data_IF_873084556319
#
_entry.id   IF_873084556319
#
_cell.length_a   1.000
_cell.length_b   1.000
_cell.length_c   1.000
_cell.angle_alpha   90.00
_cell.angle_beta   90.00
_cell.angle_gamma   90.00
#
_symmetry.space_group_name_H-M   'P 1'
#
loop_
_entity.id
_entity.type
_entity.pdbx_description
1 polymer ?
#
# COMPACT_ATOMS: atom_id res chain seq x y z
N UNK A 1 -10.96 3.34 -28.06
CA UNK A 1 -11.03 2.71 -27.09
C UNK A 1 -11.93 4.02 -26.00
N UNK A 2 -12.13 3.37 -25.20
CA UNK A 2 -12.77 4.46 -23.92
C UNK A 2 -11.61 5.11 -23.27
N UNK A 3 -10.65 4.48 -23.19
CA UNK A 3 -9.55 5.31 -22.60
C UNK A 3 -8.94 6.22 -23.45
N UNK A 4 -9.13 6.54 -24.65
CA UNK A 4 -8.98 7.21 -25.60
C UNK A 4 -9.80 8.34 -25.72
N UNK A 5 -11.26 7.98 -25.93
CA UNK A 5 -11.57 8.78 -25.22
C UNK A 5 -11.81 9.87 -24.17
N UNK A 6 -11.78 8.89 -22.94
CA UNK A 6 -11.12 9.87 -21.76
C UNK A 6 -10.35 10.51 -21.87
N UNK A 7 -9.29 10.29 -22.19
CA UNK A 7 -7.80 11.27 -22.93
C UNK A 7 -8.29 12.61 -23.62
N UNK A 8 -8.75 11.91 -24.33
CA UNK A 8 -8.99 13.12 -25.43
C UNK A 8 -9.61 14.50 -24.81
N UNK A 9 -10.39 14.17 -23.81
CA UNK A 9 -11.61 14.90 -23.48
C UNK A 9 -10.96 15.37 -22.39
N UNK A 10 -9.73 14.94 -21.70
CA UNK A 10 -8.77 15.72 -20.78
C UNK A 10 -9.70 14.95 -19.24
N UNK A 11 -10.33 14.18 -19.35
CA UNK A 11 -11.09 13.58 -18.23
C UNK A 11 -10.17 13.06 -17.26
N UNK A 12 -9.32 12.32 -17.58
CA UNK A 12 -8.60 11.55 -16.45
C UNK A 12 -7.26 12.36 -16.02
N UNK A 13 -7.30 13.92 -16.68
CA UNK A 13 -6.35 14.71 -16.04
C UNK A 13 -6.79 15.80 -15.26
N UNK A 14 -7.97 15.57 -15.41
CA UNK A 14 -8.95 17.32 -14.62
C UNK A 14 -9.95 16.36 -13.00
N UNK A 15 -10.08 14.88 -13.41
CA UNK A 15 -11.00 14.25 -12.86
C UNK A 15 -9.95 12.84 -12.02
N UNK A 16 -9.76 13.30 -10.76
CA UNK A 16 -8.60 12.54 -10.20
C UNK A 16 -9.10 10.90 -10.25
N UNK A 17 -10.95 10.91 -9.74
CA UNK A 17 -11.38 9.10 -9.80
C UNK A 17 -10.94 8.96 -11.28
N UNK A 18 -11.32 9.21 -12.36
CA UNK A 18 -10.96 8.79 -13.74
C UNK A 18 -9.47 8.50 -13.77
N UNK A 19 -8.61 9.46 -13.67
CA UNK A 19 -7.25 9.15 -13.68
C UNK A 19 -6.95 7.60 -12.34
N UNK A 20 -7.08 7.38 -11.40
CA UNK A 20 -7.17 6.42 -10.65
C UNK A 20 -7.24 5.22 -11.49
N UNK A 21 -8.63 5.45 -11.91
CA UNK A 21 -9.51 4.16 -12.55
C UNK A 21 -8.73 3.56 -13.68
N UNK A 22 -7.95 5.24 -14.77
CA UNK A 22 -6.83 4.59 -15.80
C UNK A 22 -5.64 3.71 -15.23
N UNK A 23 -5.15 3.76 -14.13
CA UNK A 23 -4.22 4.10 -13.58
C UNK A 23 -4.17 2.35 -13.24
N UNK A 24 -5.42 2.16 -12.29
CA UNK A 24 -5.81 1.15 -11.85
C UNK A 24 -6.06 -0.61 -13.03
N UNK A 25 -6.48 0.32 -14.44
CA UNK A 25 -6.67 -0.44 -15.57
C UNK A 25 -5.86 -0.77 -16.17
N UNK A 26 -4.30 -0.25 -16.65
CA UNK A 26 -3.20 -0.54 -16.66
C UNK A 26 -2.22 -0.97 -16.12
N UNK A 27 -2.38 -0.88 -15.31
CA UNK A 27 -2.03 -1.83 -14.29
C UNK A 27 -2.28 -2.99 -13.75
N UNK A 28 -3.21 -3.53 -14.51
CA UNK A 28 -4.19 -5.09 -14.03
C UNK A 28 -3.88 -5.69 -15.63
N UNK A 29 -3.10 -4.40 -16.75
CA UNK A 29 -3.00 -5.20 -17.81
C UNK A 29 -1.54 -5.18 -18.03
N UNK A 30 -0.65 -4.67 -17.06
CA UNK A 30 0.86 -4.98 -16.91
C UNK A 30 1.61 -4.13 -17.84
N UNK A 31 0.87 -2.58 -17.90
CA UNK A 31 0.86 -1.73 -18.30
C UNK A 31 1.38 -0.58 -17.72
N UNK A 32 2.55 -0.70 -16.68
CA UNK A 32 2.74 -0.13 -16.09
C UNK A 32 3.45 1.50 -16.20
N UNK A 33 4.00 1.68 -17.13
CA UNK A 33 4.11 2.92 -18.42
C UNK A 33 3.40 3.25 -18.58
N UNK A 34 2.02 3.03 -19.38
CA UNK A 34 0.91 3.92 -18.97
C UNK A 34 0.38 4.11 -17.98
N UNK A 35 0.37 3.34 -16.87
CA UNK A 35 -0.64 3.58 -15.76
C UNK A 35 0.34 5.05 -15.15
N UNK A 36 1.88 4.95 -14.95
CA UNK A 36 2.71 6.24 -15.03
C UNK A 36 2.40 7.32 -15.36
N UNK A 37 2.42 7.02 -16.74
CA UNK A 37 2.24 8.18 -17.23
C UNK A 37 0.50 8.83 -16.86
N UNK A 38 -0.61 8.06 -17.00
CA UNK A 38 -1.88 8.52 -16.40
C UNK A 38 -1.68 9.23 -14.67
N UNK A 39 -1.10 8.43 -13.84
CA UNK A 39 -1.16 9.22 -12.75
C UNK A 39 0.06 10.34 -12.78
N UNK A 40 1.11 10.23 -13.59
CA UNK A 40 1.98 11.76 -13.66
C UNK A 40 0.89 13.08 -13.77
N UNK A 41 0.33 12.91 -14.76
CA UNK A 41 -0.65 13.68 -15.14
C UNK A 41 -1.95 13.85 -14.12
N UNK A 42 -2.20 13.35 -13.85
CA UNK A 42 -3.45 13.67 -12.77
C UNK A 42 -2.92 15.29 -11.69
N UNK A 43 -3.95 16.17 -12.06
CA UNK A 43 -3.70 17.66 -11.45
C UNK A 43 -3.52 17.39 -9.72
N UNK A 44 -4.52 17.10 -9.32
CA UNK A 44 -4.19 16.81 -7.75
C UNK A 44 -4.51 15.21 -7.43
N UNK A 45 -3.58 14.97 -7.06
CA UNK A 45 -3.32 13.38 -6.59
C UNK A 45 -3.74 13.24 -4.85
N UNK A 46 -4.19 12.61 -4.57
CA UNK A 46 -4.85 12.05 -3.31
C UNK A 46 -4.43 10.45 -2.98
N UNK A 47 -4.93 10.41 -1.37
CA UNK A 47 -4.17 9.31 -1.19
C UNK A 47 -4.61 8.11 -1.81
N UNK A 48 -5.80 7.65 -2.61
CA UNK A 48 -5.97 6.81 -3.29
C UNK A 48 -5.46 6.41 -4.95
N UNK A 49 -5.38 7.63 -5.39
CA UNK A 49 -4.50 7.26 -6.28
C UNK A 49 -3.12 7.17 -5.99
N UNK A 50 -2.48 7.71 -5.18
CA UNK A 50 -1.01 7.30 -5.05
C UNK A 50 -0.97 5.36 -4.47
N UNK A 51 -2.17 4.98 -3.76
CA UNK A 51 -2.26 3.62 -2.68
C UNK A 51 -2.52 3.14 -4.13
N UNK A 52 -3.04 3.46 -5.55
CA UNK A 52 -3.30 2.53 -6.80
C UNK A 52 -2.34 2.30 -7.37
N UNK A 53 -1.39 3.21 -7.36
CA UNK A 53 -0.36 3.44 -8.30
C UNK A 53 1.03 2.42 -7.84
N UNK A 54 0.71 2.76 -6.00
CA UNK A 54 1.97 1.60 -5.17
C UNK A 54 1.36 0.14 -5.77
N UNK A 55 0.38 -0.21 -5.38
CA UNK A 55 -0.50 -1.50 -5.57
C UNK A 55 -0.02 -2.08 -6.94
N UNK A 56 -0.27 -1.27 -8.00
CA UNK A 56 -0.06 -0.97 -8.96
C UNK A 56 1.63 -1.92 -9.52
N UNK A 57 2.31 -1.22 -9.28
CA UNK A 57 4.17 -1.56 -9.05
C UNK A 57 4.14 -3.07 -8.52
N UNK A 58 3.77 -2.79 -7.65
CA UNK A 58 4.44 -3.78 -6.63
C UNK A 58 3.10 -4.86 -7.31
N UNK A 59 2.39 -5.46 -7.27
CA UNK A 59 1.98 -6.56 -8.35
C UNK A 59 2.40 -6.71 -9.67
N UNK A 60 3.18 -5.67 -10.54
CA UNK A 60 4.15 -6.16 -11.78
C UNK A 60 5.64 -6.26 -11.02
N UNK A 61 6.18 -6.33 -9.98
CA UNK A 61 7.19 -6.60 -9.22
C UNK A 61 8.32 -5.63 -9.44
N UNK A 62 7.86 -4.28 -9.81
CA UNK A 62 8.59 -2.75 -9.90
C UNK A 62 8.38 -2.06 -8.24
N UNK A 63 9.56 -3.04 -8.13
CA UNK A 63 9.45 -2.50 -5.72
C UNK A 63 9.86 -1.61 -5.58
N UNK A 64 11.05 -0.70 -6.55
CA UNK A 64 11.88 0.40 -5.96
C UNK A 64 11.14 1.31 -6.45
N UNK A 65 10.11 1.35 -7.35
CA UNK A 65 9.40 2.11 -8.19
C UNK A 65 8.08 2.32 -7.04
N UNK A 66 8.07 1.34 -6.37
CA UNK A 66 6.72 1.22 -5.17
C UNK A 66 6.70 2.32 -4.14
N UNK A 67 8.88 1.75 -4.01
CA UNK A 67 9.03 2.69 -2.53
C UNK A 67 9.46 4.46 -3.06
N UNK A 68 9.69 4.05 -4.29
CA UNK A 68 9.52 5.74 -4.48
C UNK A 68 8.70 6.35 -4.51
N UNK A 69 7.57 5.61 -5.13
CA UNK A 69 6.29 6.43 -4.92
C UNK A 69 6.08 6.55 -3.41
N UNK A 70 5.82 5.67 -2.85
CA UNK A 70 5.69 5.81 -1.51
C UNK A 70 6.54 6.77 -0.44
N UNK A 71 7.98 6.60 -0.90
CA UNK A 71 8.63 8.25 -0.53
C UNK A 71 8.06 9.51 -0.83
N UNK A 72 7.59 9.41 -1.88
CA UNK A 72 7.18 10.86 -2.32
C UNK A 72 5.90 10.95 -2.31
N UNK A 73 4.91 10.08 -1.50
CA UNK A 73 3.37 10.29 -1.10
C UNK A 73 3.79 11.14 -0.13
N UNK A 74 2.56 12.43 -0.09
CA UNK A 74 2.91 13.77 1.06
C UNK A 74 2.33 13.60 2.50
N UNK A 75 1.65 12.42 2.18
CA UNK A 75 0.59 11.67 3.02
C UNK A 75 0.34 10.20 3.29
N UNK A 76 1.15 9.53 4.26
CA UNK A 76 0.55 7.79 4.40
C UNK A 76 -0.27 7.79 5.81
N UNK A 77 -0.98 7.02 4.66
CA UNK A 77 -2.29 6.23 6.15
C UNK A 77 -2.04 4.93 5.61
N UNK A 78 -2.38 3.91 6.90
CA UNK A 78 -2.76 2.89 6.86
C UNK A 78 -3.01 1.83 6.03
N UNK A 79 -3.45 2.36 4.70
CA UNK A 79 -3.44 1.51 3.28
C UNK A 79 -2.39 1.30 2.39
N UNK A 80 -1.82 2.71 2.59
CA UNK A 80 -0.47 2.72 1.91
C UNK A 80 0.71 1.93 2.44
N UNK A 81 0.63 2.17 3.99
CA UNK A 81 1.67 1.13 4.26
C UNK A 81 1.00 -0.64 4.04
N UNK A 82 -0.10 -1.00 4.05
CA UNK A 82 -0.82 -1.68 4.17
C UNK A 82 -0.38 -2.88 2.49
N UNK A 83 -0.46 -1.77 1.57
CA UNK A 83 -0.06 -2.14 -0.11
C UNK A 83 0.75 -2.24 0.09
N UNK A 84 2.02 -1.53 0.68
CA UNK A 84 3.70 -1.97 0.63
C UNK A 84 3.85 -2.95 1.27
N UNK A 85 4.05 -3.52 2.37
CA UNK A 85 3.82 -4.91 2.78
C UNK A 85 3.29 -5.86 2.53
N UNK A 86 1.62 -5.28 1.98
CA UNK A 86 1.40 -6.94 0.99
C UNK A 86 1.89 -7.07 0.19
N UNK A 87 2.47 -6.22 -0.23
CA UNK A 87 3.32 -6.18 -1.60
C UNK A 87 4.70 -7.00 -1.35
N UNK A 88 5.33 -6.51 -0.50
CA UNK A 88 6.34 -7.45 -0.44
C UNK A 88 6.42 -8.68 0.14
N UNK A 89 5.66 -9.03 1.22
CA UNK A 89 5.05 -10.44 1.38
C UNK A 89 4.76 -11.39 0.01
N UNK A 90 4.06 -10.66 -0.56
CA UNK A 90 3.63 -11.90 -1.60
C UNK A 90 4.89 -11.80 -2.92
N UNK A 91 5.77 -11.05 -2.63
CA UNK A 91 7.79 -11.15 -3.53
C UNK A 91 8.03 -11.69 -2.83
N UNK A 92 8.19 -12.12 -1.23
CA UNK A 92 9.06 -13.16 -1.06
C UNK A 92 10.52 -12.38 -0.33
N UNK A 93 9.69 -10.97 0.07
CA UNK A 93 10.70 -9.82 0.66
C UNK A 93 9.81 -9.79 2.12
N UNK A 94 10.15 -10.85 2.70
CA UNK A 94 9.80 -10.80 4.31
C UNK A 94 10.71 -9.98 5.33
N UNK A 95 11.90 -10.16 5.27
CA UNK A 95 12.59 -8.61 5.87
C UNK A 95 12.30 -7.25 5.39
N UNK A 96 12.01 -6.99 4.48
CA UNK A 96 11.20 -5.64 4.17
C UNK A 96 9.83 -5.33 4.84
N UNK A 97 9.08 -6.32 4.43
CA UNK A 97 7.77 -6.28 4.95
C UNK A 97 7.83 -6.14 6.38
N UNK A 98 8.64 -6.63 7.36
CA UNK A 98 8.82 -6.70 8.78
C UNK A 98 9.24 -5.50 9.26
N UNK A 99 10.40 -5.05 8.88
CA UNK A 99 11.14 -3.45 8.70
C UNK A 99 9.97 -2.33 8.36
N UNK A 100 9.06 -2.70 7.20
CA UNK A 100 8.08 -1.78 6.99
C UNK A 100 6.96 -1.59 7.68
N UNK A 101 6.27 -2.94 8.36
CA UNK A 101 5.55 -2.97 9.75
C UNK A 101 6.22 -1.76 10.95
N UNK A 102 7.59 -2.27 11.30
CA UNK A 102 7.92 -1.38 12.74
C UNK A 102 8.18 0.14 12.19
N UNK A 103 8.45 0.64 10.97
CA UNK A 103 8.52 1.62 10.71
C UNK A 103 7.17 2.74 10.44
N UNK A 104 6.07 1.72 10.79
CA UNK A 104 5.00 1.91 10.26
C UNK A 104 4.33 2.30 11.56
N UNK A 105 4.29 1.48 12.75
CA UNK A 105 4.87 2.18 14.33
C UNK A 105 4.82 3.21 15.05
N UNK A 106 6.31 3.31 14.51
CA UNK A 106 7.39 4.87 14.83
C UNK A 106 6.63 5.55 14.16
N UNK A 107 6.13 5.52 13.01
CA UNK A 107 5.00 6.77 12.19
C UNK A 107 3.76 6.88 13.07
N UNK A 108 3.04 6.04 14.33
CA UNK A 108 2.11 6.17 15.17
C UNK A 108 0.87 5.68 14.35
N UNK A 109 0.82 4.84 12.81
CA UNK A 109 -0.15 4.38 12.16
C UNK A 109 -0.59 2.74 12.42
N UNK A 110 -2.02 3.00 13.06
CA UNK A 110 -2.41 1.57 13.40
C UNK A 110 -2.17 0.81 12.23
N UNK A 111 -2.17 -0.22 12.47
CA UNK A 111 -2.23 -1.50 11.66
C UNK A 111 -3.66 -1.95 11.82
N UNK A 112 -4.10 -2.26 10.72
CA UNK A 112 -5.42 -3.24 10.27
C UNK A 112 -5.26 -4.35 10.48
N UNK A 113 -6.13 -5.12 10.43
CA UNK A 113 -5.65 -6.34 10.54
C UNK A 113 -5.31 -7.72 8.73
N UNK A 114 -5.10 -6.60 7.73
CA UNK A 114 -4.58 -7.12 6.35
C UNK A 114 -3.10 -7.59 7.17
N UNK A 115 -2.62 -6.06 7.25
CA UNK A 115 -1.61 -5.69 8.07
C UNK A 115 -0.81 -6.70 8.54
N UNK A 116 -1.77 -6.93 9.92
CA UNK A 116 -1.17 -8.09 10.96
C UNK A 116 -1.28 -9.56 10.15
N UNK A 117 -2.26 -9.82 9.67
CA UNK A 117 -1.99 -11.17 8.73
C UNK A 117 -0.74 -11.22 7.57
N UNK A 118 -0.67 -9.93 7.38
CA UNK A 118 0.90 -10.21 6.00
C UNK A 118 2.08 -10.04 6.77
N UNK A 119 2.01 -9.79 7.75
CA UNK A 119 3.49 -9.13 9.10
C UNK A 119 3.88 -11.04 9.36
N UNK A 120 2.38 -11.41 9.85
CA UNK A 120 2.94 -12.91 10.51
C UNK A 120 3.02 -14.44 9.68
N UNK A 121 2.84 -14.24 8.45
CA UNK A 121 3.01 -14.79 7.24
C UNK A 121 4.40 -14.53 7.05
N UNK A 122 4.91 -13.19 6.85
CA UNK A 122 6.71 -12.85 6.88
C UNK A 122 7.57 -13.35 8.17
N UNK A 123 6.84 -13.45 9.22
CA UNK A 123 7.60 -14.16 9.87
C UNK A 123 7.68 -15.51 10.33
N UNK A 124 6.42 -16.24 9.73
CA UNK A 124 6.63 -17.76 9.37
C UNK A 124 7.52 -17.86 8.20
N UNK A 125 7.27 -17.17 7.63
CA UNK A 125 8.41 -17.67 6.35
C UNK A 125 10.06 -17.17 6.55
N UNK A 126 10.27 -16.60 7.58
CA UNK A 126 11.95 -16.13 7.86
C UNK A 126 12.28 -17.02 9.05
N UNK A 127 11.14 -17.58 9.91
CA UNK A 127 11.31 -19.04 10.62
C UNK A 127 11.84 -18.28 12.32
N UNK A 128 11.34 -16.84 11.95
CA UNK A 128 11.80 -15.93 13.66
C UNK A 128 10.52 -16.37 14.33
N UNK A 129 10.51 -17.13 15.13
CA UNK A 129 9.46 -17.48 16.01
C UNK A 129 9.25 -16.43 17.41
N UNK A 130 10.63 -15.49 17.54
CA UNK A 130 10.94 -14.64 18.35
C UNK A 130 9.67 -13.52 17.83
N UNK A 131 10.28 -12.92 16.57
CA UNK A 131 9.16 -11.87 15.79
C UNK A 131 7.58 -12.06 15.94
N UNK A 132 6.95 -13.32 15.74
CA UNK A 132 6.17 -14.06 15.60
C UNK A 132 5.17 -14.06 17.11
N UNK A 133 6.12 -14.02 18.10
CA UNK A 133 5.70 -13.87 19.32
C UNK A 133 5.16 -12.16 20.17
N UNK A 134 6.17 -11.48 19.09
CA UNK A 134 6.40 -9.90 19.48
C UNK A 134 5.03 -9.08 18.85
N UNK A 135 4.82 -9.95 17.61
CA UNK A 135 3.90 -9.28 17.02
C UNK A 135 2.08 -9.86 17.83
N UNK A 136 2.39 -11.21 17.62
CA UNK A 136 1.31 -11.67 18.83
C UNK A 136 0.62 -10.33 20.05
N UNK A 137 2.09 -10.56 21.06
CA UNK A 137 1.90 -9.61 22.17
C UNK A 137 1.15 -8.23 21.58
N UNK A 138 1.84 -7.62 20.45
CA UNK A 138 1.63 -6.52 20.08
C UNK A 138 -0.05 -6.17 19.56
N UNK A 139 -0.63 -7.27 18.91
CA UNK A 139 -2.39 -7.60 18.49
C UNK A 139 -2.91 -7.99 20.20
N UNK A 140 -2.41 -8.58 21.02
CA UNK A 140 -3.14 -8.85 22.51
C UNK A 140 -3.07 -7.34 23.24
N UNK A 141 -2.12 -6.32 23.26
CA UNK A 141 -2.46 -5.30 23.53
C UNK A 141 -3.02 -4.25 23.31
N UNK A 142 -3.23 -4.33 21.63
CA UNK A 142 -4.11 -3.14 21.15
C UNK A 142 -5.61 -3.50 21.66
N UNK A 143 -5.69 -4.70 21.42
CA UNK A 143 -7.16 -4.88 21.74
C UNK A 143 -7.53 -5.01 23.82
N UNK A 144 -6.83 -4.84 24.61
CA UNK A 144 -6.68 -4.88 26.00
C UNK A 144 -7.35 -3.17 25.87
N UNK A 145 -6.20 -2.28 24.82
CA UNK A 145 -6.28 -0.79 25.04
C UNK A 145 -7.82 -0.40 24.18
N UNK A 146 -7.89 -1.16 23.24
CA UNK A 146 -9.61 -0.99 22.63
C UNK A 146 -10.58 -1.05 23.91
N UNK A 147 -10.36 -2.06 24.32
CA UNK A 147 -11.72 -2.90 25.52
C UNK A 147 -11.68 -1.62 26.86
N UNK A 148 -10.69 -0.90 26.99
CA UNK A 148 -10.44 0.33 28.10
C UNK A 148 -11.63 0.98 27.16
N UNK A 149 -11.10 2.00 26.11
CA UNK A 149 -12.02 2.60 25.64
C UNK A 149 -13.59 3.01 25.79
N UNK A 150 -13.60 1.82 25.00
CA UNK A 150 -15.20 1.17 25.08
C UNK A 150 -16.28 0.82 25.82
N UNK A 151 -15.27 0.90 27.36
CA UNK A 151 -16.11 0.99 28.63
C UNK A 151 -16.46 2.02 29.45
N UNK A 152 -15.66 3.16 29.01
CA UNK A 152 -15.80 4.60 29.56
C UNK A 152 -16.41 5.83 28.96
#
# INVERSE_FOLDING_TARGET
SIHAYVRKLGLDTDNVMVGTAMVHMYSKCGRVDLARLSFDEICVKNKVSWNTMIDGCMRNGLIEDAIELFDKMPERDAISWTSLIGGFVKKGHFEEAVECFQEMQLSGVKPDFVTIISVLSACANLGTLGLGLWINRFVLNQHFKDNIRVNN
#
